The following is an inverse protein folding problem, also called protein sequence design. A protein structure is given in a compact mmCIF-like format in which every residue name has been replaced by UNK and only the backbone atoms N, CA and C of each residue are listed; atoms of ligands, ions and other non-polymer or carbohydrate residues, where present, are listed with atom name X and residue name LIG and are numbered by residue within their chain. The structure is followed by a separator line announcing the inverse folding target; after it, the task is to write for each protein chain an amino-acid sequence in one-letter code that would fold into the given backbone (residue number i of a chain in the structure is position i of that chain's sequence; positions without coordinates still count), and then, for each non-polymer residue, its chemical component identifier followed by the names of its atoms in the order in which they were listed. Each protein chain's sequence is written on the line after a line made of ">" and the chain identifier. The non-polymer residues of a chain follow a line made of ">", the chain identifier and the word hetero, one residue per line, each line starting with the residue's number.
data_IF_066119618829
#
_entry.id   IF_066119618829
#
_cell.length_a   1.000
_cell.length_b   1.000
_cell.length_c   1.000
_cell.angle_alpha   90.00
_cell.angle_beta   90.00
_cell.angle_gamma   90.00
#
_symmetry.space_group_name_H-M   'P 1'
#
loop_
_entity.id
_entity.type
_entity.pdbx_description
1 polymer ?
#
# COMPACT_ATOMS: atom_id res chain seq x y z
N UNK A 1 -59.17 78.25 -14.19
CA UNK A 1 -58.26 77.65 -13.72
C UNK A 1 -58.27 75.64 -14.29
N UNK A 2 -57.58 75.24 -15.25
CA UNK A 2 -57.07 73.87 -15.29
C UNK A 2 -56.04 73.77 -15.31
N UNK A 3 -55.72 72.64 -13.78
CA UNK A 3 -54.52 71.85 -13.52
C UNK A 3 -54.46 71.04 -14.73
N UNK A 4 -52.92 71.10 -15.32
CA UNK A 4 -52.53 70.46 -16.11
C UNK A 4 -52.13 68.77 -15.18
N UNK A 5 -52.69 67.90 -14.96
CA UNK A 5 -52.50 66.97 -14.36
C UNK A 5 -51.79 65.55 -15.16
N UNK A 6 -51.75 65.95 -16.84
CA UNK A 6 -51.01 64.92 -17.17
C UNK A 6 -49.76 65.19 -17.87
N UNK A 7 -48.38 64.71 -17.15
CA UNK A 7 -47.27 64.99 -17.70
C UNK A 7 -47.28 64.35 -19.37
N UNK A 8 -46.60 64.71 -20.03
CA UNK A 8 -46.77 64.67 -21.54
C UNK A 8 -46.10 63.04 -21.55
N UNK A 9 -46.60 62.56 -22.83
CA UNK A 9 -46.41 61.11 -23.12
C UNK A 9 -44.66 60.36 -22.90
N UNK A 10 -44.03 61.72 -22.67
CA UNK A 10 -42.20 61.55 -22.91
C UNK A 10 -42.27 61.31 -21.47
N UNK A 11 -42.79 62.37 -20.60
CA UNK A 11 -42.55 62.18 -18.90
C UNK A 11 -42.97 60.77 -18.59
N UNK A 12 -44.30 60.37 -19.24
CA UNK A 12 -44.37 59.30 -18.59
C UNK A 12 -43.40 57.93 -19.39
N UNK A 13 -43.47 58.19 -20.44
CA UNK A 13 -41.92 57.28 -21.07
C UNK A 13 -40.64 56.64 -20.18
N UNK A 14 -40.86 58.54 -19.74
CA UNK A 14 -39.16 58.31 -18.46
C UNK A 14 -39.35 57.54 -17.15
N UNK A 15 -40.67 57.61 -16.52
CA UNK A 15 -41.12 56.84 -15.35
C UNK A 15 -41.57 55.49 -15.79
N UNK A 16 -41.08 54.77 -17.35
CA UNK A 16 -41.65 53.97 -17.32
C UNK A 16 -40.34 52.58 -17.70
N UNK A 17 -39.72 52.64 -16.72
CA UNK A 17 -38.42 51.73 -16.23
C UNK A 17 -39.62 49.99 -16.08
N UNK A 18 -40.94 50.41 -16.80
CA UNK A 18 -42.09 49.15 -16.46
C UNK A 18 -42.24 48.71 -18.19
N UNK A 19 -40.83 48.68 -19.09
CA UNK A 19 -41.79 47.89 -19.73
C UNK A 19 -41.92 45.78 -19.90
N UNK A 20 -43.32 46.01 -20.32
CA UNK A 20 -43.99 44.56 -19.35
C UNK A 20 -43.92 43.80 -20.15
N UNK A 21 -43.11 44.09 -21.37
CA UNK A 21 -43.18 42.63 -22.29
C UNK A 21 -41.65 42.23 -22.83
N UNK A 22 -40.33 43.21 -22.74
CA UNK A 22 -39.71 42.91 -23.28
C UNK A 22 -38.57 43.80 -22.20
N UNK A 23 -38.76 43.48 -20.97
CA UNK A 23 -37.69 44.64 -20.07
C UNK A 23 -36.19 44.02 -20.28
N UNK A 24 -35.19 44.52 -21.21
CA UNK A 24 -34.12 43.98 -21.57
C UNK A 24 -33.25 44.43 -19.94
N UNK A 25 -33.31 45.47 -19.41
CA UNK A 25 -32.62 45.94 -18.24
C UNK A 25 -32.83 44.63 -17.03
N UNK A 26 -34.54 44.25 -17.04
CA UNK A 26 -34.65 42.84 -15.97
C UNK A 26 -34.08 41.43 -15.87
N UNK A 27 -33.74 41.71 -17.58
CA UNK A 27 -33.49 40.13 -18.12
C UNK A 27 -31.86 40.54 -17.98
N UNK A 28 -31.16 41.10 -18.41
CA UNK A 28 -29.43 41.22 -18.17
C UNK A 28 -29.33 41.35 -16.55
N UNK A 29 -30.25 41.89 -15.80
CA UNK A 29 -29.64 41.78 -14.22
C UNK A 29 -30.30 40.38 -13.70
N UNK A 30 -31.13 39.51 -14.23
CA UNK A 30 -31.42 37.95 -14.12
C UNK A 30 -30.27 37.70 -14.35
N UNK A 31 -29.70 37.24 -15.45
CA UNK A 31 -28.86 36.71 -16.03
C UNK A 31 -27.67 37.12 -15.56
N UNK A 32 -27.25 37.93 -15.01
CA UNK A 32 -25.84 38.78 -14.25
C UNK A 32 -26.47 37.85 -12.67
N UNK A 33 -27.43 38.37 -12.31
CA UNK A 33 -27.85 37.30 -11.22
C UNK A 33 -27.54 35.76 -10.79
N UNK A 34 -27.67 34.78 -11.86
CA UNK A 34 -27.88 33.37 -12.37
C UNK A 34 -26.48 33.31 -12.69
N UNK A 35 -25.99 34.08 -13.14
CA UNK A 35 -24.02 33.96 -13.63
C UNK A 35 -23.49 33.85 -11.98
N UNK A 36 -23.81 35.08 -11.50
CA UNK A 36 -23.39 35.22 -9.94
C UNK A 36 -23.59 34.20 -8.80
N UNK A 37 -24.45 33.44 -8.98
CA UNK A 37 -24.94 32.25 -8.29
C UNK A 37 -24.51 31.14 -8.35
N UNK A 38 -24.20 31.06 -9.86
CA UNK A 38 -23.48 30.03 -10.02
C UNK A 38 -21.51 30.00 -9.82
N UNK A 39 -21.12 31.36 -9.94
CA UNK A 39 -19.50 31.55 -9.29
C UNK A 39 -19.84 31.35 -7.76
N UNK A 40 -20.34 31.86 -7.26
CA UNK A 40 -20.41 31.34 -5.52
C UNK A 40 -20.74 30.22 -5.18
N UNK A 41 -21.93 29.25 -6.03
CA UNK A 41 -21.79 27.65 -6.04
C UNK A 41 -20.30 27.31 -6.13
N UNK A 42 -19.40 27.47 -6.94
CA UNK A 42 -17.62 27.45 -7.68
C UNK A 42 -17.32 27.41 -6.23
N UNK A 43 -17.33 28.65 -6.02
CA UNK A 43 -16.00 29.02 -4.87
C UNK A 43 -16.34 28.76 -3.53
N UNK A 44 -18.19 28.43 -3.16
CA UNK A 44 -18.14 27.91 -2.13
C UNK A 44 -17.60 26.24 -2.27
N UNK A 45 -17.93 25.55 -3.01
CA UNK A 45 -17.35 23.63 -3.50
C UNK A 45 -15.87 23.72 -3.14
N UNK A 46 -15.19 25.13 -3.47
CA UNK A 46 -13.58 24.93 -3.55
C UNK A 46 -13.27 25.30 -2.00
N UNK A 47 -13.92 26.01 -1.19
CA UNK A 47 -13.93 26.42 -0.07
C UNK A 47 -14.33 25.31 1.09
N UNK A 48 -15.06 24.29 0.82
CA UNK A 48 -15.83 23.23 1.12
C UNK A 48 -15.05 21.97 1.18
N UNK A 49 -14.19 22.14 0.05
CA UNK A 49 -13.30 20.70 -0.38
C UNK A 49 -11.81 21.08 0.34
N UNK A 50 -11.67 22.19 0.08
CA UNK A 50 -9.91 22.77 0.35
C UNK A 50 -9.51 22.10 -1.10
N UNK A 51 -10.33 22.18 -2.31
CA UNK A 51 -9.26 21.88 -3.36
C UNK A 51 -9.06 22.64 -4.21
N UNK A 52 -8.59 23.55 -5.00
CA UNK A 52 -8.45 24.26 -6.27
C UNK A 52 -9.10 23.83 -7.11
N UNK A 53 -8.96 22.80 -7.52
CA UNK A 53 -9.91 21.72 -8.62
C UNK A 53 -10.58 20.90 -8.18
N UNK A 54 -11.93 20.84 -8.35
CA UNK A 54 -12.62 20.21 -7.77
C UNK A 54 -13.18 19.25 -8.94
N UNK A 55 -12.93 19.21 -10.36
CA UNK A 55 -13.55 18.41 -11.44
C UNK A 55 -12.40 18.71 -12.60
N UNK A 56 -12.88 17.71 -13.98
CA UNK A 56 -12.17 18.44 -14.98
C UNK A 56 -12.79 19.80 -15.53
N UNK A 57 -14.02 20.05 -15.35
CA UNK A 57 -14.65 21.34 -15.75
C UNK A 57 -14.17 22.48 -15.11
N UNK A 58 -13.24 22.27 -13.99
CA UNK A 58 -12.66 23.45 -13.57
C UNK A 58 -10.59 23.85 -14.09
N UNK A 59 -10.57 22.58 -14.18
CA UNK A 59 -9.54 22.14 -15.39
C UNK A 59 -9.15 21.15 -15.27
N UNK A 60 -9.32 20.63 -16.53
CA UNK A 60 -9.07 19.28 -17.06
C UNK A 60 -7.83 18.88 -17.39
N UNK A 61 -6.46 19.69 -17.32
CA UNK A 61 -5.13 19.29 -17.18
C UNK A 61 -4.91 19.18 -15.71
N UNK A 62 -5.04 20.03 -15.09
CA UNK A 62 -4.88 19.34 -13.54
C UNK A 62 -5.12 19.05 -12.56
N UNK A 63 -6.60 18.53 -13.26
CA UNK A 63 -7.56 17.10 -12.69
C UNK A 63 -6.67 16.05 -13.43
N UNK A 64 -6.47 16.02 -14.52
CA UNK A 64 -6.07 14.34 -14.58
C UNK A 64 -4.15 14.43 -14.39
N UNK A 65 -3.87 15.60 -13.98
CA UNK A 65 -2.45 15.47 -13.15
C UNK A 65 -2.59 14.73 -11.67
N UNK A 66 -3.72 15.23 -11.07
CA UNK A 66 -4.12 15.31 -9.66
C UNK A 66 -4.53 13.55 -9.15
N UNK A 67 -5.41 13.86 -10.34
CA UNK A 67 -5.97 12.06 -10.49
C UNK A 67 -4.62 10.95 -10.68
N UNK A 68 -3.79 11.06 -11.62
CA UNK A 68 -2.45 10.35 -11.64
C UNK A 68 -1.69 10.28 -10.28
N UNK A 69 -1.34 11.40 -9.56
CA UNK A 69 -0.60 11.44 -8.24
C UNK A 69 -1.35 10.87 -7.28
N UNK A 70 -2.97 10.94 -6.91
CA UNK A 70 -3.69 10.20 -6.57
C UNK A 70 -3.34 8.84 -6.13
N UNK A 71 -3.37 8.27 -7.77
CA UNK A 71 -3.15 6.69 -8.01
C UNK A 71 -1.80 6.42 -7.62
N UNK A 72 -1.08 6.92 -8.12
CA UNK A 72 0.18 6.75 -7.30
C UNK A 72 0.72 6.69 -5.69
N UNK A 73 0.00 8.34 -4.72
CA UNK A 73 0.13 8.02 -3.71
C UNK A 73 -0.90 6.58 -2.97
N UNK A 74 -1.86 6.35 -3.66
CA UNK A 74 -2.45 5.16 -3.13
C UNK A 74 -1.83 3.46 -3.17
N UNK A 75 -0.56 3.65 -4.58
CA UNK A 75 -0.27 2.45 -4.81
C UNK A 75 1.48 2.49 -3.79
N UNK A 76 1.99 3.55 -3.74
CA UNK A 76 3.02 3.94 -2.85
C UNK A 76 2.36 3.13 -1.13
N UNK A 77 1.19 3.77 -0.76
CA UNK A 77 0.95 3.50 0.52
C UNK A 77 0.65 2.00 0.50
N UNK A 78 -0.12 1.17 -0.04
CA UNK A 78 -0.31 -0.53 -0.55
C UNK A 78 1.35 -0.34 -0.54
N UNK A 79 1.95 -0.23 -0.98
CA UNK A 79 3.61 -0.73 -1.51
C UNK A 79 4.21 -0.54 0.10
N UNK A 80 3.81 0.00 1.09
CA UNK A 80 4.31 0.62 2.66
C UNK A 80 4.12 -0.70 3.16
N UNK A 81 2.59 -0.99 3.43
CA UNK A 81 1.82 -1.71 3.81
C UNK A 81 2.45 -3.30 3.54
N UNK A 82 2.64 -3.20 2.08
CA UNK A 82 3.74 -4.99 1.89
C UNK A 82 4.77 -5.22 2.11
N UNK A 83 5.32 -3.88 2.29
CA UNK A 83 6.69 -3.84 2.96
C UNK A 83 6.40 -4.01 4.57
N UNK A 84 6.13 -3.69 5.25
CA UNK A 84 5.54 -3.95 6.47
C UNK A 84 4.73 -5.35 6.81
N UNK A 85 4.22 -5.64 6.14
CA UNK A 85 4.00 -7.09 6.12
C UNK A 85 5.25 -8.07 6.10
N UNK A 86 5.94 -7.88 4.66
CA UNK A 86 7.41 -8.07 4.82
C UNK A 86 8.28 -8.35 5.53
N UNK A 87 8.18 -6.78 6.28
CA UNK A 87 9.27 -6.84 7.24
C UNK A 87 8.71 -8.17 8.58
N UNK A 88 7.44 -7.98 8.91
CA UNK A 88 6.78 -9.07 10.53
C UNK A 88 7.40 -10.25 9.95
N UNK A 89 7.23 -10.64 8.62
CA UNK A 89 7.16 -12.35 7.78
C UNK A 89 8.33 -12.97 8.31
N UNK A 90 9.73 -11.66 7.98
CA UNK A 90 11.52 -12.08 8.27
C UNK A 90 11.51 -11.82 9.85
N UNK A 91 10.79 -11.12 10.81
CA UNK A 91 11.17 -11.32 11.53
C UNK A 91 10.82 -12.67 12.49
N UNK A 92 9.58 -13.12 11.91
CA UNK A 92 8.87 -14.11 12.60
C UNK A 92 9.86 -15.65 12.21
N UNK A 93 10.33 -15.63 10.75
CA UNK A 93 11.45 -16.36 10.49
C UNK A 93 12.79 -16.37 11.39
N UNK A 94 13.33 -14.90 11.21
CA UNK A 94 14.64 -14.64 12.05
C UNK A 94 14.59 -15.48 13.55
N UNK A 95 13.62 -15.03 13.80
CA UNK A 95 13.16 -15.11 15.51
C UNK A 95 13.63 -16.93 15.50
N UNK A 96 12.94 -17.93 14.85
CA UNK A 96 12.92 -19.20 14.66
C UNK A 96 14.16 -19.68 14.20
N UNK A 97 14.74 -18.72 13.18
CA UNK A 97 16.03 -19.24 12.89
C UNK A 97 17.12 -19.02 14.37
N UNK A 98 16.76 -17.91 15.15
CA UNK A 98 17.52 -17.93 16.59
C UNK A 98 17.16 -18.89 17.16
N UNK A 99 15.98 -19.42 17.29
CA UNK A 99 15.59 -20.73 18.37
C UNK A 99 16.52 -21.96 17.95
N UNK A 100 16.67 -22.01 16.41
CA UNK A 100 17.57 -23.36 15.75
C UNK A 100 19.01 -23.09 16.43
N UNK A 101 19.51 -21.98 15.76
CA UNK A 101 20.53 -21.78 16.43
C UNK A 101 21.02 -22.27 17.89
N UNK A 102 20.36 -21.53 18.95
CA UNK A 102 20.30 -22.47 20.13
C UNK A 102 20.47 -23.81 20.10
N UNK A 103 18.98 -24.54 19.52
CA UNK A 103 19.31 -25.69 19.64
C UNK A 103 20.41 -26.58 19.50
N UNK A 104 21.07 -25.53 18.44
CA UNK A 104 22.22 -26.68 17.36
C UNK A 104 23.45 -26.35 18.42
N UNK A 105 23.45 -25.04 19.08
CA UNK A 105 24.61 -24.77 20.10
C UNK A 105 24.27 -26.12 21.51
N UNK A 106 23.41 -26.27 21.63
CA UNK A 106 23.08 -27.15 22.87
C UNK A 106 23.56 -28.76 22.42
N UNK A 107 23.09 -29.11 21.02
CA UNK A 107 23.58 -30.31 20.45
C UNK A 107 25.17 -30.38 20.55
N UNK A 108 25.56 -29.54 20.13
CA UNK A 108 27.04 -29.02 19.82
C UNK A 108 28.00 -29.09 21.22
N UNK A 109 27.24 -29.16 22.48
CA UNK A 109 27.59 -29.35 23.74
C UNK A 109 27.74 -30.70 24.10
N UNK A 110 26.64 -31.53 23.94
CA UNK A 110 26.02 -32.87 24.28
C UNK A 110 27.32 -33.63 23.14
N UNK A 111 27.23 -33.39 21.93
CA UNK A 111 28.29 -34.01 20.87
C UNK A 111 29.95 -33.72 21.81
N UNK A 112 29.99 -32.83 22.25
CA UNK A 112 31.78 -32.51 23.13
C UNK A 112 31.51 -33.27 24.39
N UNK A 113 30.83 -33.63 25.24
CA UNK A 113 30.55 -34.51 26.46
C UNK A 113 30.51 -35.80 25.93
N UNK A 114 30.02 -36.00 24.73
CA UNK A 114 29.89 -37.47 24.51
C UNK A 114 31.61 -38.13 23.85
N UNK A 115 31.89 -37.20 23.56
CA UNK A 115 33.43 -37.55 22.88
C UNK A 115 34.54 -37.41 24.12
N UNK A 116 34.20 -37.28 25.13
CA UNK A 116 35.02 -37.42 26.49
C UNK A 116 35.05 -38.94 26.67
N UNK A 117 36.36 -39.27 27.06
CA UNK A 117 36.58 -41.04 27.32
C UNK A 117 35.81 -40.50 28.88
N UNK A 118 36.00 -40.17 29.19
CA UNK A 118 35.30 -40.34 30.70
C UNK A 118 34.18 -41.30 30.76
N UNK A 119 33.16 -40.78 29.92
CA UNK A 119 31.76 -41.34 29.83
C UNK A 119 31.69 -42.80 29.26
N UNK A 120 30.83 -43.64 30.25
CA UNK A 120 30.46 -44.96 30.16
C UNK A 120 29.40 -45.47 28.34
N UNK A 121 30.14 -46.11 28.33
CA UNK A 121 28.56 -46.46 27.11
C UNK A 121 27.47 -46.06 27.71
N UNK A 122 26.97 -46.22 28.34
CA UNK A 122 25.66 -46.83 28.80
C UNK A 122 25.27 -44.83 29.20
N UNK A 123 26.13 -43.94 29.26
CA UNK A 123 26.01 -42.40 29.72
C UNK A 123 25.69 -41.97 28.35
N UNK A 124 26.96 -42.32 27.45
CA UNK A 124 27.29 -41.92 25.77
C UNK A 124 25.39 -42.27 25.55
N UNK A 125 24.70 -43.33 25.57
CA UNK A 125 23.61 -43.86 25.07
C UNK A 125 22.76 -42.92 25.18
N UNK A 126 22.33 -42.45 26.83
CA UNK A 126 21.86 -41.75 27.46
C UNK A 126 21.87 -40.19 26.66
N UNK A 127 23.22 -39.29 26.38
CA UNK A 127 23.21 -38.47 25.50
C UNK A 127 22.74 -38.42 24.30
N UNK A 128 23.21 -39.51 23.53
CA UNK A 128 22.25 -39.71 22.29
C UNK A 128 21.03 -39.72 22.20
N UNK A 129 20.30 -39.88 23.13
CA UNK A 129 18.75 -39.89 23.08
C UNK A 129 18.60 -38.59 23.14
N UNK A 130 19.09 -37.69 24.20
CA UNK A 130 19.48 -36.29 24.36
C UNK A 130 19.19 -35.48 23.22
N UNK A 131 19.92 -35.81 22.65
CA UNK A 131 20.24 -35.48 20.59
C UNK A 131 19.73 -35.81 20.21
N UNK A 132 19.09 -36.55 20.06
CA UNK A 132 17.65 -37.40 19.12
C UNK A 132 16.38 -35.96 19.47
N UNK A 133 16.06 -35.99 20.88
CA UNK A 133 15.18 -35.12 21.27
C UNK A 133 15.16 -33.73 20.82
N UNK A 134 16.48 -33.29 21.13
CA UNK A 134 16.72 -31.97 20.59
C UNK A 134 16.45 -31.70 18.82
N UNK A 135 16.70 -33.00 18.10
CA UNK A 135 16.47 -32.83 16.62
C UNK A 135 15.32 -32.72 16.22
N UNK A 136 13.89 -33.29 16.96
CA UNK A 136 13.09 -33.54 17.12
C UNK A 136 12.25 -32.20 17.18
N UNK A 137 12.79 -31.52 18.08
CA UNK A 137 12.68 -30.20 18.51
C UNK A 137 13.47 -28.89 17.35
N UNK A 138 14.09 -29.36 16.54
CA UNK A 138 15.09 -28.81 15.69
C UNK A 138 13.83 -28.53 14.43
N UNK A 139 13.05 -29.94 14.27
CA UNK A 139 12.23 -29.95 13.28
C UNK A 139 10.85 -29.81 13.29
N UNK A 140 10.29 -29.72 14.44
CA UNK A 140 9.03 -29.50 15.08
C UNK A 140 9.03 -28.08 14.73
N UNK A 141 10.34 -27.20 14.93
CA UNK A 141 10.82 -25.75 14.90
C UNK A 141 10.25 -24.94 13.58
N UNK A 142 10.95 -25.70 12.69
CA UNK A 142 11.12 -25.73 11.36
C UNK A 142 9.64 -25.93 10.35
N UNK A 143 9.16 -27.27 10.96
CA UNK A 143 7.61 -27.02 10.51
C UNK A 143 6.70 -26.28 11.20
N UNK A 144 6.49 -26.22 12.54
CA UNK A 144 5.94 -25.22 13.17
C UNK A 144 6.18 -23.53 12.50
N UNK A 145 6.60 -23.16 12.54
CA UNK A 145 6.95 -21.41 12.01
C UNK A 145 6.63 -21.18 10.58
N UNK A 146 5.12 -20.99 10.75
CA UNK A 146 4.60 -20.30 9.57
C UNK A 146 3.91 -19.05 9.84
N UNK A 147 3.61 -18.47 8.49
CA UNK A 147 2.77 -16.66 8.73
C UNK A 147 1.62 -16.92 8.27
N UNK A 148 0.50 -16.57 8.13
CA UNK A 148 -0.52 -16.69 7.51
C UNK A 148 -0.87 -17.56 6.86
N UNK A 149 -0.48 -18.68 7.29
CA UNK A 149 -0.57 -20.27 6.63
C UNK A 149 0.59 -20.74 6.02
N UNK A 150 1.19 -20.22 5.27
CA UNK A 150 2.21 -20.03 5.11
C UNK A 150 3.38 -20.80 5.71
N UNK A 151 3.95 -21.62 5.18
CA UNK A 151 5.67 -22.03 5.87
C UNK A 151 6.65 -21.11 5.55
N UNK A 152 6.99 -21.13 6.63
CA UNK A 152 9.09 -19.63 6.10
C UNK A 152 9.98 -20.97 6.13
N UNK A 153 9.91 -21.70 7.32
CA UNK A 153 11.44 -22.37 7.22
C UNK A 153 11.28 -23.87 6.22
N UNK A 154 10.31 -24.43 6.59
CA UNK A 154 10.40 -25.81 6.00
C UNK A 154 9.66 -25.42 4.25
N UNK A 155 10.08 -24.81 3.78
CA UNK A 155 9.82 -25.11 2.18
C UNK A 155 9.64 -26.26 1.48
N UNK A 156 8.14 -26.94 1.64
CA UNK A 156 8.42 -28.47 0.44
C UNK A 156 8.00 -27.20 -0.88
N UNK A 157 8.57 -27.03 -1.57
CA UNK A 157 8.66 -26.46 -3.12
C UNK A 157 8.61 -28.28 -3.50
N UNK A 158 7.49 -28.30 -4.42
CA UNK A 158 7.39 -29.48 -5.44
C UNK A 158 8.73 -29.17 -6.03
N UNK A 159 9.15 -28.29 -6.28
CA UNK A 159 10.75 -28.33 -6.92
C UNK A 159 11.40 -28.51 -5.50
N UNK A 160 11.93 -29.61 -5.53
CA UNK A 160 13.18 -30.06 -4.56
C UNK A 160 14.46 -29.54 -5.63
N UNK A 161 15.06 -27.98 -5.38
CA UNK A 161 16.35 -28.08 -5.46
C UNK A 161 16.95 -29.22 -5.11
N UNK A 162 17.38 -30.05 -5.50
CA UNK A 162 18.01 -31.07 -5.27
C UNK A 162 19.88 -31.11 -5.98
N UNK A 163 19.66 -30.22 -4.65
CA UNK A 163 21.72 -30.00 -4.44
C UNK A 163 22.04 -31.07 -4.24
N UNK A 164 22.15 -31.92 -5.59
CA UNK A 164 23.18 -32.80 -6.20
C UNK A 164 24.35 -32.95 -6.06
N UNK A 165 25.00 -33.26 -5.14
CA UNK A 165 26.37 -32.78 -4.63
C UNK A 165 27.53 -33.80 -5.79
N UNK A 166 27.24 -33.12 -7.05
CA UNK A 166 28.16 -34.05 -7.83
C UNK A 166 29.57 -33.39 -7.38
N UNK A 167 30.11 -34.35 -7.15
CA UNK A 167 31.85 -34.10 -6.77
C UNK A 167 32.04 -33.67 -8.03
N UNK A 168 31.73 -33.55 -9.36
CA UNK A 168 32.28 -32.58 -10.41
C UNK A 168 32.68 -31.49 -9.97
N UNK A 169 33.70 -31.02 -10.24
CA UNK A 169 34.34 -29.78 -10.40
C UNK A 169 33.45 -28.67 -11.19
N UNK A 170 33.09 -27.43 -10.02
CA UNK A 170 32.11 -26.59 -10.45
C UNK A 170 33.15 -25.69 -11.31
N UNK A 171 32.95 -25.30 -12.54
CA UNK A 171 33.37 -24.77 -13.53
C UNK A 171 32.20 -23.99 -13.20
N UNK A 172 32.59 -22.51 -13.49
CA UNK A 172 31.42 -21.34 -13.25
C UNK A 172 31.39 -21.19 -15.13
N UNK A 173 31.57 -21.85 -15.47
CA UNK A 173 31.28 -21.73 -17.31
C UNK A 173 30.12 -21.81 -18.01
N UNK A 174 28.71 -21.95 -17.19
CA UNK A 174 27.64 -21.96 -18.23
C UNK A 174 26.68 -21.02 -16.92
N UNK A 175 27.15 -19.87 -16.18
CA UNK A 175 25.99 -18.55 -16.65
C UNK A 175 26.25 -17.61 -17.69
N UNK A 176 25.57 -18.04 -18.65
CA UNK A 176 25.10 -16.68 -19.45
C UNK A 176 23.84 -15.81 -18.92
N UNK A 177 24.81 -14.32 -18.94
CA UNK A 177 24.06 -13.68 -18.18
C UNK A 177 22.68 -13.12 -19.43
N UNK A 178 22.59 -13.79 -20.96
CA UNK A 178 22.37 -12.95 -21.96
C UNK A 178 21.24 -13.92 -22.39
N UNK A 179 20.75 -14.84 -21.89
CA UNK A 179 19.57 -15.92 -22.57
C UNK A 179 18.86 -16.46 -21.36
N UNK A 180 17.92 -15.37 -20.80
CA UNK A 180 16.60 -16.34 -19.58
C UNK A 180 15.94 -17.01 -20.91
N UNK A 181 15.71 -18.23 -20.23
CA UNK A 181 14.88 -19.31 -21.02
C UNK A 181 13.19 -18.53 -20.65
#
# INVERSE_FOLDING_TARGET
>A
CALPILGTPEEVAEMAGLVVKNNMSAIHTLNTLNSNQNNLAKVLRKVSTGLRVNGAGDDASAYAISERMRARIRGLDQCSRNVRTGYNMLKVAAQAVGQQVDILGKMREIALKASDDSYSQKDRDILAGEADQLFDQLELTAQGTTYNGMTLLNHTTADKVTLTRTNEANTFADFDPLHPA
#
